data_IF_331383611133
#
_entry.id   IF_331383611133
#
_cell.length_a   1.000
_cell.length_b   1.000
_cell.length_c   1.000
_cell.angle_alpha   90.00
_cell.angle_beta   90.00
_cell.angle_gamma   90.00
#
_symmetry.space_group_name_H-M   'P 1'
#
loop_
_entity.id
_entity.type
_entity.pdbx_description
1 polymer ?
#
# COMPACT_ATOMS: atom_id res chain seq x y z
N UNK A 1 12.90 19.31 16.69
CA UNK A 1 11.96 19.11 15.87
C UNK A 1 11.97 19.53 14.65
N UNK A 2 13.34 19.53 14.15
CA UNK A 2 13.92 20.06 12.42
C UNK A 2 14.28 18.95 12.05
N UNK A 3 14.73 17.76 12.32
CA UNK A 3 15.43 16.44 12.09
C UNK A 3 14.18 16.17 11.07
N UNK A 4 13.52 15.55 11.76
CA UNK A 4 12.36 14.22 11.39
C UNK A 4 11.02 15.05 10.58
N UNK A 5 10.95 16.07 9.88
CA UNK A 5 9.93 17.45 9.36
C UNK A 5 10.65 17.00 8.35
N UNK A 6 11.58 16.49 7.19
CA UNK A 6 11.86 16.40 5.74
C UNK A 6 11.35 14.87 5.53
N UNK A 7 12.35 13.76 6.53
CA UNK A 7 12.05 12.62 6.24
C UNK A 7 9.98 12.61 6.47
N UNK A 8 9.83 12.53 7.74
CA UNK A 8 7.93 12.70 7.85
C UNK A 8 7.70 13.10 6.18
N UNK A 9 7.60 14.52 5.59
CA UNK A 9 7.51 14.91 4.73
C UNK A 9 7.07 13.97 3.46
N UNK A 10 8.35 13.49 3.33
CA UNK A 10 8.65 12.46 2.24
C UNK A 10 8.11 11.41 2.16
N UNK A 11 8.03 10.82 3.65
CA UNK A 11 6.74 9.80 3.94
C UNK A 11 5.34 9.80 3.34
N UNK A 12 4.93 10.96 3.90
CA UNK A 12 4.04 11.19 4.19
C UNK A 12 3.39 11.46 2.40
N UNK A 13 4.23 12.07 1.96
CA UNK A 13 4.08 12.12 0.02
C UNK A 13 4.41 11.00 -0.97
N UNK A 14 5.17 10.28 -0.15
CA UNK A 14 5.01 8.60 -0.71
C UNK A 14 3.59 8.09 -0.96
N UNK A 15 3.38 7.57 0.45
CA UNK A 15 2.19 7.15 0.84
C UNK A 15 0.71 7.45 0.07
N UNK A 16 0.98 8.97 -0.29
CA UNK A 16 -0.36 9.49 -0.65
C UNK A 16 -0.51 8.83 -2.50
N UNK A 17 0.71 9.07 -2.76
CA UNK A 17 1.01 8.95 -4.47
C UNK A 17 0.75 7.39 -3.91
N UNK A 18 1.24 6.27 -3.11
CA UNK A 18 1.20 5.11 -3.71
C UNK A 18 -0.50 4.89 -3.38
N UNK A 19 -1.60 5.31 -2.43
CA UNK A 19 -2.51 5.32 -2.08
C UNK A 19 -3.52 5.33 -3.64
N UNK A 20 -3.22 6.50 -4.48
CA UNK A 20 -3.62 7.35 -5.54
C UNK A 20 -3.34 6.33 -6.68
N UNK A 21 -2.12 5.74 -6.92
CA UNK A 21 -1.55 4.43 -7.91
C UNK A 21 -2.43 3.21 -7.69
N UNK A 22 -2.83 2.95 -6.13
CA UNK A 22 -3.41 1.36 -5.69
C UNK A 22 -4.96 1.81 -6.36
N UNK A 23 -5.41 2.87 -6.21
CA UNK A 23 -7.17 3.24 -6.12
C UNK A 23 -7.32 3.47 -7.76
N UNK A 24 -6.15 4.35 -8.64
CA UNK A 24 -6.54 4.18 -9.90
C UNK A 24 -6.61 2.62 -10.37
N UNK A 25 -5.71 1.14 -9.82
CA UNK A 25 -5.40 0.00 -10.54
C UNK A 25 -7.02 -0.84 -10.17
N UNK A 26 -7.46 -0.44 -8.74
CA UNK A 26 -8.66 -0.96 -8.67
C UNK A 26 -9.51 -0.29 -9.39
N UNK A 27 -10.01 1.18 -9.47
CA UNK A 27 -11.17 1.39 -10.46
C UNK A 27 -10.84 0.70 -11.90
N UNK A 28 -9.64 0.47 -12.35
CA UNK A 28 -9.77 0.11 -13.66
C UNK A 28 -9.45 -1.64 -13.85
N UNK A 29 -9.11 -2.10 -12.47
CA UNK A 29 -8.54 -3.80 -13.07
C UNK A 29 -10.19 -4.56 -12.69
N UNK A 30 -10.94 -3.71 -12.27
CA UNK A 30 -12.44 -4.13 -11.47
C UNK A 30 -12.12 -5.76 -10.53
N UNK A 31 -11.05 -5.68 -9.68
CA UNK A 31 -10.35 -6.74 -8.72
C UNK A 31 -11.53 -6.29 -7.65
N UNK A 32 -12.01 -7.76 -6.93
CA UNK A 32 -12.95 -7.18 -5.92
C UNK A 32 -12.07 -7.00 -4.20
N UNK A 33 -11.41 -5.91 -4.45
CA UNK A 33 -10.52 -5.45 -3.53
C UNK A 33 -11.06 -4.01 -2.84
N UNK A 34 -11.17 -3.33 -2.03
CA UNK A 34 -10.99 -2.11 -1.46
C UNK A 34 -9.86 -1.89 -0.28
N UNK A 35 -9.37 -0.58 -0.14
CA UNK A 35 -8.91 0.30 0.68
C UNK A 35 -9.44 0.25 1.55
N UNK A 36 -9.88 0.00 3.15
CA UNK A 36 -10.61 0.16 4.07
C UNK A 36 -9.65 0.87 5.41
N UNK A 37 -8.19 1.03 5.23
CA UNK A 37 -7.59 1.68 6.07
C UNK A 37 -6.33 2.42 5.68
N UNK A 38 -5.81 3.51 5.95
CA UNK A 38 -4.34 3.70 6.13
C UNK A 38 -3.66 4.30 7.46
N UNK A 39 -2.79 3.34 7.58
CA UNK A 39 -2.16 3.87 9.18
C UNK A 39 -0.94 3.79 9.03
N UNK A 40 -0.40 5.40 9.56
CA UNK A 40 1.81 4.95 9.48
C UNK A 40 1.74 4.81 7.40
N UNK A 41 2.34 3.83 7.74
CA UNK A 41 3.26 3.98 6.01
C UNK A 41 2.26 2.22 5.62
N UNK A 42 1.49 2.19 6.30
CA UNK A 42 0.40 0.54 6.03
C UNK A 42 -1.18 1.15 5.12
N UNK A 43 -1.06 0.18 4.28
CA UNK A 43 -2.19 0.38 3.41
C UNK A 43 -2.94 -1.09 4.48
N UNK A 44 -4.35 -1.04 4.83
CA UNK A 44 -5.02 -2.09 4.85
C UNK A 44 -5.93 -2.20 4.02
N UNK A 45 -6.16 -3.52 3.15
CA UNK A 45 -6.96 -3.80 1.93
C UNK A 45 -8.21 -5.32 2.89
N UNK A 46 -9.12 -4.98 2.46
CA UNK A 46 -10.39 -6.23 1.92
C UNK A 46 -10.12 -6.96 0.64
N UNK A 47 -10.03 -8.06 -0.01
CA UNK A 47 -9.82 -8.62 -0.88
C UNK A 47 -10.67 -9.74 -0.82
N UNK A 48 -11.19 -10.36 -1.68
CA UNK A 48 -12.07 -11.58 -1.89
C UNK A 48 -11.00 -12.90 -2.27
N UNK A 49 -10.87 -13.64 -1.74
CA UNK A 49 -9.79 -14.79 -1.32
C UNK A 49 -9.11 -15.27 -2.92
N UNK A 50 -10.17 -15.00 -3.89
CA UNK A 50 -10.40 -15.86 -5.42
C UNK A 50 -9.43 -14.00 -6.40
N UNK A 51 -9.20 -13.02 -5.70
CA UNK A 51 -8.58 -12.24 -6.10
C UNK A 51 -6.66 -11.75 -5.59
N UNK A 52 -6.84 -12.63 -4.30
CA UNK A 52 -5.70 -12.16 -3.33
C UNK A 52 -4.35 -12.18 -3.82
N UNK A 53 -3.98 -13.21 -4.85
CA UNK A 53 -2.29 -13.37 -5.32
C UNK A 53 -2.26 -11.93 -6.53
N UNK A 54 -3.47 -12.00 -7.71
CA UNK A 54 -3.15 -10.93 -8.51
C UNK A 54 -3.05 -9.17 -7.40
N UNK A 55 -3.90 -9.23 -6.38
CA UNK A 55 -4.15 -7.91 -5.68
C UNK A 55 -2.56 -7.73 -5.11
N UNK A 56 -2.81 -8.61 -4.13
CA UNK A 56 -0.96 -8.36 -3.53
C UNK A 56 -0.10 -8.43 -4.69
N UNK A 57 0.42 -8.83 -5.70
CA UNK A 57 1.53 -8.73 -6.72
C UNK A 57 1.02 -6.98 -7.35
N UNK A 58 0.23 -6.84 -7.76
CA UNK A 58 -0.40 -5.49 -7.73
C UNK A 58 -0.26 -4.66 -6.83
N UNK A 59 -0.78 -4.77 -5.75
CA UNK A 59 0.09 -3.72 -4.46
C UNK A 59 1.17 -3.45 -4.22
N UNK A 60 2.14 -4.15 -4.30
CA UNK A 60 3.71 -4.91 -3.68
C UNK A 60 4.67 -3.87 -5.25
N UNK A 61 3.48 -3.59 -6.87
CA UNK A 61 4.28 -2.96 -7.96
C UNK A 61 3.82 -1.73 -7.24
N UNK A 62 3.12 -1.31 -6.96
CA UNK A 62 2.33 -0.34 -7.06
C UNK A 62 2.98 0.91 -6.03
N UNK A 63 3.32 0.37 -4.92
CA UNK A 63 4.01 0.76 -3.79
C UNK A 63 5.45 1.04 -3.77
N UNK A 64 6.22 -0.11 -3.93
CA UNK A 64 7.12 0.21 -4.33
C UNK A 64 7.62 1.04 -5.42
N UNK A 65 6.37 1.28 -6.30
CA UNK A 65 6.97 2.26 -7.62
C UNK A 65 6.15 3.86 -7.11
N UNK A 66 5.89 3.57 -5.90
CA UNK A 66 5.09 5.46 -5.96
C UNK A 66 6.66 6.30 -5.62
N UNK A 67 7.81 5.80 -5.42
CA UNK A 67 8.65 7.06 -5.53
C UNK A 67 9.98 6.59 -6.38
N UNK A 68 10.99 7.24 -7.35
CA UNK A 68 11.63 6.92 -6.87
C UNK A 68 13.72 7.45 -6.03
N UNK A 69 13.78 6.74 -5.69
CA UNK A 69 14.66 7.04 -4.50
C UNK A 69 16.07 6.53 -4.47
N UNK A 70 17.26 6.93 -3.72
CA UNK A 70 18.32 6.12 -4.25
C UNK A 70 19.00 4.73 -3.61
N UNK A 71 17.91 4.38 -2.36
CA UNK A 71 17.15 3.26 -1.48
C UNK A 71 16.13 2.73 -2.37
N UNK A 72 15.79 1.38 -2.43
CA UNK A 72 14.53 0.82 -3.21
C UNK A 72 13.55 0.70 -1.73
N UNK A 73 12.67 1.38 -2.29
CA UNK A 73 11.24 0.78 -1.22
C UNK A 73 11.24 -0.75 -1.31
N UNK A 74 10.97 -1.43 0.07
CA UNK A 74 10.37 -2.46 0.59
C UNK A 74 8.84 -2.50 0.56
N UNK A 75 8.22 -3.21 0.23
CA UNK A 75 6.81 -3.27 0.77
C UNK A 75 6.68 -5.20 1.27
N UNK A 76 6.06 -5.08 2.69
CA UNK A 76 5.97 -6.56 3.62
C UNK A 76 4.24 -6.42 3.15
N UNK A 77 3.85 -7.76 2.76
CA UNK A 77 2.35 -8.08 2.98
C UNK A 77 2.14 -9.08 4.25
N UNK A 78 1.36 -8.88 4.83
CA UNK A 78 0.69 -9.50 5.48
C UNK A 78 -1.35 -9.98 4.49
N UNK A 79 -1.44 -11.66 5.15
CA UNK A 79 -2.75 -11.75 4.46
C UNK A 79 -3.34 -12.12 6.08
N UNK A 80 -4.18 -12.27 6.36
CA UNK A 80 -5.27 -12.70 7.31
C UNK A 80 -6.94 -12.70 7.03
N UNK A 81 -7.42 -13.98 7.77
CA UNK A 81 -9.01 -14.25 7.45
C UNK A 81 -9.48 -13.65 8.29
N UNK A 82 -9.00 -12.83 9.44
CA UNK A 82 -9.70 -12.05 10.27
C UNK A 82 -8.71 -10.99 10.88
N UNK A 83 -8.68 -10.27 11.20
CA UNK A 83 -8.23 -8.73 12.30
C UNK A 83 -7.29 -9.14 13.25
N UNK A 84 -7.37 -10.04 13.39
CA UNK A 84 -6.60 -10.53 14.90
C UNK A 84 -5.47 -12.00 14.21
N UNK A 85 -5.25 -11.96 12.68
CA UNK A 85 -4.32 -12.62 12.19
C UNK A 85 -3.25 -11.73 11.48
N UNK A 86 -3.19 -11.04 11.38
CA UNK A 86 -2.54 -9.73 10.38
C UNK A 86 -1.04 -8.96 11.50
N UNK A 87 -1.53 -9.03 12.14
CA UNK A 87 -0.06 -8.64 13.46
C UNK A 87 1.00 -9.79 14.06
#
# INVERSE_FOLDING_TARGET
TAINAPMQGTAADIIKRAMIDVQDWLNTSNAPASIIMQVHDELVLEVDDAALEETQAAIIRLMCGAAELSIPLEVEVGVAKDWEGAH
#
